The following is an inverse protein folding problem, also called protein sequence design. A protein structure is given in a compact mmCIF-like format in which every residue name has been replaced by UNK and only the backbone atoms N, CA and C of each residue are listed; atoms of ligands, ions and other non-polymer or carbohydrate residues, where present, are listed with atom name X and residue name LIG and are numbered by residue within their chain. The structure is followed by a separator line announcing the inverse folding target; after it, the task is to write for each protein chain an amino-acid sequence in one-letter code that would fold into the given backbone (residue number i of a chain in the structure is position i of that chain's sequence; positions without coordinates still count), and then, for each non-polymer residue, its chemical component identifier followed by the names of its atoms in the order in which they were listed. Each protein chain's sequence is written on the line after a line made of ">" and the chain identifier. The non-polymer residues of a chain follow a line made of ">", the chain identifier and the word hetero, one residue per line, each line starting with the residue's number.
data_IF_046130812066
#
_entry.id   IF_046130812066
#
_cell.length_a   1.000
_cell.length_b   1.000
_cell.length_c   1.000
_cell.angle_alpha   90.00
_cell.angle_beta   90.00
_cell.angle_gamma   90.00
#
_symmetry.space_group_name_H-M   'P 1'
#
loop_
_entity.id
_entity.type
_entity.pdbx_description
1 polymer ?
#
# COMPACT_ATOMS: atom_id res chain seq x y z
N UNK A 1 24.71 -29.36 -2.00
CA UNK A 1 25.31 -29.03 -3.16
C UNK A 1 26.70 -28.64 -3.04
N UNK A 2 28.04 -28.41 -3.04
CA UNK A 2 28.83 -28.22 -2.98
C UNK A 2 29.51 -26.91 -4.06
N UNK A 3 28.61 -25.82 -3.25
CA UNK A 3 28.73 -24.36 -4.13
C UNK A 3 29.09 -23.24 -3.50
N UNK A 4 30.57 -23.09 -2.30
CA UNK A 4 30.83 -21.97 -1.37
C UNK A 4 30.95 -21.06 -2.44
N UNK A 5 30.15 -20.73 -3.79
CA UNK A 5 30.72 -19.78 -4.13
C UNK A 5 29.52 -18.52 -3.85
N UNK A 6 29.54 -17.51 -3.33
CA UNK A 6 28.76 -16.59 -3.19
C UNK A 6 29.35 -15.12 -4.23
N UNK A 7 27.76 -15.45 -5.17
CA UNK A 7 27.37 -14.23 -6.38
C UNK A 7 27.20 -12.83 -5.53
N UNK A 8 27.73 -11.59 -6.18
CA UNK A 8 27.69 -10.76 -5.39
C UNK A 8 26.93 -9.79 -6.67
N UNK A 9 25.87 -9.00 -6.90
CA UNK A 9 25.65 -8.22 -7.92
C UNK A 9 25.19 -6.95 -7.26
N UNK A 10 24.29 -5.70 -7.94
CA UNK A 10 24.40 -4.50 -7.60
C UNK A 10 23.00 -4.55 -6.94
N UNK A 11 22.22 -3.78 -6.68
CA UNK A 11 20.86 -3.37 -6.12
C UNK A 11 19.92 -3.73 -7.65
N UNK A 12 19.13 -4.62 -7.25
CA UNK A 12 18.11 -4.25 -8.73
C UNK A 12 16.80 -2.92 -8.39
N UNK A 13 16.12 -3.11 -9.38
CA UNK A 13 15.56 -1.62 -9.12
C UNK A 13 15.98 -0.38 -9.67
N UNK A 14 17.42 -0.41 -9.68
CA UNK A 14 18.20 0.51 -10.02
C UNK A 14 19.13 0.18 -10.79
N UNK A 15 20.08 1.68 -11.03
CA UNK A 15 20.85 1.38 -12.64
C UNK A 15 22.31 1.32 -12.26
N UNK A 16 23.05 0.31 -12.26
CA UNK A 16 24.78 0.18 -12.41
C UNK A 16 25.39 1.22 -12.57
N UNK A 17 26.19 1.99 -12.11
CA UNK A 17 26.78 2.86 -12.69
C UNK A 17 28.39 2.54 -12.74
N UNK A 18 29.04 1.71 -11.89
CA UNK A 18 30.46 1.07 -12.25
C UNK A 18 30.28 -0.04 -10.44
N UNK A 19 30.50 -1.51 -11.17
CA UNK A 19 30.69 -2.33 -10.08
C UNK A 19 29.42 -2.61 -9.49
N UNK A 20 29.54 -2.83 -8.15
CA UNK A 20 27.88 -2.70 -7.19
C UNK A 20 27.55 -1.17 -6.83
N UNK A 21 28.02 -0.48 -7.20
CA UNK A 21 27.72 1.04 -6.89
C UNK A 21 26.56 1.32 -7.85
N UNK A 22 25.57 1.66 -7.66
CA UNK A 22 23.97 2.08 -8.13
C UNK A 22 23.66 3.40 -8.30
N UNK A 23 22.87 4.19 -9.30
CA UNK A 23 22.18 5.32 -9.37
C UNK A 23 21.37 5.56 -8.69
N UNK A 24 21.35 5.58 -7.01
CA UNK A 24 19.92 6.43 -6.17
C UNK A 24 19.07 6.99 -6.82
N UNK A 25 19.29 8.47 -7.37
CA UNK A 25 18.46 9.64 -7.92
C UNK A 25 17.00 8.95 -7.76
N UNK A 26 16.32 8.00 -8.49
CA UNK A 26 15.46 7.64 -8.94
C UNK A 26 14.83 7.49 -7.25
N UNK A 27 15.40 6.66 -6.34
CA UNK A 27 15.23 6.14 -5.23
C UNK A 27 14.91 7.59 -4.19
N UNK A 28 15.76 8.39 -3.94
CA UNK A 28 15.70 9.82 -3.56
C UNK A 28 14.93 11.03 -3.70
N UNK A 29 14.00 10.95 -5.17
CA UNK A 29 12.87 11.81 -5.95
C UNK A 29 11.89 11.24 -5.14
N UNK A 30 11.65 9.62 -5.14
CA UNK A 30 10.58 9.31 -4.51
C UNK A 30 10.34 9.57 -3.22
N UNK A 31 11.12 9.69 -2.52
CA UNK A 31 11.46 9.79 -1.14
C UNK A 31 11.42 11.11 -0.82
N UNK A 32 11.09 12.31 -1.67
CA UNK A 32 11.31 13.81 -1.35
C UNK A 32 10.17 13.84 -1.90
N UNK A 33 9.40 13.21 -2.93
CA UNK A 33 7.61 13.12 -3.21
C UNK A 33 6.80 13.06 -2.15
N UNK A 34 7.16 12.23 -0.69
CA UNK A 34 6.83 12.24 0.16
C UNK A 34 6.36 12.92 1.77
N UNK A 35 7.43 14.00 1.49
CA UNK A 35 7.76 15.37 2.25
C UNK A 35 7.89 14.65 3.55
N UNK A 36 9.65 14.35 3.66
CA UNK A 36 10.03 13.81 4.76
C UNK A 36 10.40 14.31 5.66
N UNK A 37 9.34 15.20 6.29
CA UNK A 37 9.41 16.17 7.25
C UNK A 37 8.53 16.05 8.12
N UNK A 38 8.62 16.92 9.41
CA UNK A 38 7.45 17.17 9.75
C UNK A 38 6.47 18.37 9.89
N UNK A 39 5.32 18.50 9.83
CA UNK A 39 4.69 19.64 9.38
C UNK A 39 3.68 19.71 10.16
N UNK A 40 3.46 20.54 11.24
CA UNK A 40 2.84 20.98 12.33
C UNK A 40 2.00 22.42 12.28
N UNK A 41 0.86 22.57 12.47
CA UNK A 41 0.14 23.81 12.56
C UNK A 41 0.61 24.94 13.19
N UNK A 42 1.09 24.37 14.62
CA UNK A 42 1.72 25.83 15.35
C UNK A 42 3.04 26.10 15.47
N UNK A 43 3.66 27.06 15.92
CA UNK A 43 4.88 27.69 15.50
C UNK A 43 5.31 26.73 16.59
N UNK A 44 7.16 26.70 16.44
CA UNK A 44 7.50 26.09 17.34
C UNK A 44 7.94 26.96 18.59
N UNK A 45 7.19 25.91 19.66
CA UNK A 45 7.47 26.13 21.20
C UNK A 45 8.89 26.47 21.30
N UNK A 46 8.90 26.88 22.83
CA UNK A 46 9.95 27.65 23.57
C UNK A 46 10.82 26.31 24.00
N UNK A 47 9.87 24.80 23.63
CA UNK A 47 10.73 23.63 24.27
C UNK A 47 9.80 22.61 23.21
N UNK A 48 10.57 21.58 23.56
CA UNK A 48 9.75 20.37 22.45
C UNK A 48 8.63 20.00 22.54
N UNK A 49 8.31 19.73 21.41
CA UNK A 49 6.62 18.90 21.52
C UNK A 49 6.35 17.78 22.16
N UNK A 50 5.10 18.01 22.74
CA UNK A 50 4.96 16.81 23.90
C UNK A 50 4.90 15.70 22.84
N UNK A 51 4.94 14.31 22.76
CA UNK A 51 4.63 12.99 22.56
C UNK A 51 4.77 11.92 23.45
N UNK A 52 3.45 11.32 23.54
CA UNK A 52 3.52 10.09 24.84
C UNK A 52 4.00 9.16 23.72
N UNK A 53 4.75 8.06 25.25
CA UNK A 53 5.09 6.51 24.62
C UNK A 53 4.45 5.84 23.71
N UNK A 54 2.80 5.87 23.95
CA UNK A 54 1.80 5.68 23.07
C UNK A 54 1.78 6.38 21.42
N UNK A 55 2.07 7.08 21.58
CA UNK A 55 1.57 7.99 20.40
C UNK A 55 3.48 7.60 19.22
N UNK A 56 4.52 7.55 20.39
CA UNK A 56 5.78 7.05 19.63
C UNK A 56 5.94 5.86 19.16
N UNK A 57 5.42 5.02 19.75
CA UNK A 57 5.28 3.70 19.38
C UNK A 57 4.71 3.39 17.86
N UNK A 58 4.00 4.29 17.66
CA UNK A 58 2.68 3.80 16.16
C UNK A 58 4.49 4.69 14.75
N UNK A 59 5.11 5.39 15.39
CA UNK A 59 6.35 5.55 13.92
C UNK A 59 7.74 5.06 14.79
N UNK A 60 7.87 4.24 15.76
CA UNK A 60 9.66 4.17 16.33
C UNK A 60 10.19 3.09 15.14
N UNK A 61 9.28 1.56 14.68
CA UNK A 61 9.78 1.16 13.88
C UNK A 61 10.14 1.84 12.32
N UNK A 62 9.33 2.87 11.65
CA UNK A 62 9.40 3.18 10.72
C UNK A 62 10.54 4.44 11.01
N UNK A 63 10.85 4.97 12.16
CA UNK A 63 11.82 5.95 12.18
C UNK A 63 13.72 4.90 12.34
N UNK A 64 13.61 3.67 12.40
CA UNK A 64 14.59 2.73 12.29
C UNK A 64 15.11 2.67 10.76
N UNK A 65 14.54 3.06 9.92
CA UNK A 65 14.83 3.19 8.34
C UNK A 65 16.03 3.91 8.47
N UNK A 66 16.87 3.22 7.86
CA UNK A 66 18.35 3.65 7.64
C UNK A 66 18.43 3.85 5.83
N UNK A 67 17.37 3.97 4.94
CA UNK A 67 17.74 4.20 3.39
C UNK A 67 18.58 3.52 2.80
N UNK A 68 19.00 2.28 3.24
CA UNK A 68 19.94 1.41 2.59
C UNK A 68 19.14 0.98 0.73
N UNK A 69 18.23 1.18 1.03
CA UNK A 69 17.73 1.09 -0.32
C UNK A 69 16.77 -0.90 -0.60
N UNK A 70 17.42 -2.04 -0.06
CA UNK A 70 17.53 -3.13 0.13
C UNK A 70 15.93 -3.38 -0.65
N UNK A 71 15.16 -2.76 0.45
CA UNK A 71 12.95 -2.98 0.39
C UNK A 71 12.92 -2.51 -1.14
N UNK A 72 13.66 -1.87 -1.64
CA UNK A 72 13.44 -1.11 -3.83
C UNK A 72 13.68 -2.20 -4.22
N UNK A 73 14.92 -2.36 -3.83
CA UNK A 73 15.76 -3.55 -4.90
C UNK A 73 14.73 -4.82 -5.14
N UNK A 74 14.26 -5.17 -4.10
CA UNK A 74 13.33 -6.51 -4.38
C UNK A 74 11.72 -5.99 -4.31
N UNK A 75 11.12 -5.25 -4.87
CA UNK A 75 10.31 -5.18 -4.89
C UNK A 75 9.45 -5.29 -6.16
N UNK A 76 8.26 -6.30 -6.39
CA UNK A 76 7.99 -7.14 -7.68
C UNK A 76 6.98 -5.59 -8.49
N UNK A 77 6.87 -4.83 -7.76
CA UNK A 77 5.66 -3.62 -8.16
C UNK A 77 6.56 -2.99 -8.82
N UNK A 78 7.99 -2.52 -8.20
CA UNK A 78 9.07 -1.45 -9.14
C UNK A 78 9.69 -2.15 -10.55
N UNK A 79 9.32 -3.37 -10.70
CA UNK A 79 10.11 -4.24 -11.82
C UNK A 79 8.92 -4.27 -13.11
N UNK A 80 7.83 -3.72 -13.07
CA UNK A 80 6.84 -3.95 -13.91
C UNK A 80 6.70 -2.00 -13.96
N UNK A 81 6.17 -1.47 -12.87
CA UNK A 81 5.85 0.11 -12.58
C UNK A 81 6.81 0.75 -12.07
N UNK A 82 7.83 1.49 -12.65
CA UNK A 82 8.71 2.33 -12.24
C UNK A 82 8.31 3.67 -11.29
N UNK A 83 6.60 4.33 -11.78
CA UNK A 83 5.93 5.15 -11.15
C UNK A 83 5.20 4.86 -10.02
N UNK A 84 5.84 3.80 -8.80
CA UNK A 84 5.29 3.35 -7.87
C UNK A 84 6.32 3.96 -7.21
N UNK A 85 5.72 4.86 -6.12
CA UNK A 85 6.67 5.55 -5.04
C UNK A 85 7.53 4.82 -4.47
N UNK A 86 7.18 3.31 -4.10
CA UNK A 86 8.22 2.43 -3.68
C UNK A 86 7.98 2.44 -2.09
N UNK A 87 9.05 1.09 -1.56
CA UNK A 87 8.56 0.66 0.35
C UNK A 87 9.42 1.45 1.02
N UNK A 88 10.56 2.43 0.67
CA UNK A 88 11.12 2.75 1.66
C UNK A 88 10.60 4.16 1.37
N UNK A 89 10.10 4.86 0.42
CA UNK A 89 9.51 6.22 0.24
C UNK A 89 7.88 6.54 0.94
N UNK A 90 7.22 5.33 1.02
CA UNK A 90 6.14 5.02 1.56
C UNK A 90 6.17 4.77 3.08
N UNK A 91 7.24 3.88 3.65
CA UNK A 91 7.62 3.50 4.98
C UNK A 91 8.07 4.91 5.53
N UNK A 92 8.38 6.13 5.15
CA UNK A 92 9.07 6.82 5.75
C UNK A 92 8.11 8.09 5.57
N UNK A 93 7.05 7.84 4.45
CA UNK A 93 5.80 8.54 4.67
C UNK A 93 5.03 8.60 6.00
N UNK A 94 4.89 6.87 6.20
CA UNK A 94 3.92 6.80 7.34
C UNK A 94 4.59 7.17 9.02
N UNK A 95 5.84 7.08 8.26
CA UNK A 95 6.47 7.66 10.19
C UNK A 95 5.80 9.30 10.22
N UNK A 96 5.45 10.00 9.08
CA UNK A 96 4.92 11.51 8.99
C UNK A 96 3.30 11.23 9.31
N UNK A 97 2.81 10.11 8.62
CA UNK A 97 1.32 10.18 8.57
C UNK A 97 0.94 9.86 9.91
N UNK A 98 1.64 8.69 10.83
CA UNK A 98 1.31 8.55 12.16
C UNK A 98 1.77 9.68 13.19
N UNK A 99 2.77 10.21 13.19
CA UNK A 99 3.01 11.38 13.86
C UNK A 99 2.09 11.87 14.30
N UNK A 100 1.82 12.12 15.92
CA UNK A 100 0.96 12.86 16.52
C UNK A 100 1.31 14.65 16.33
N UNK A 101 2.42 14.70 16.00
CA UNK A 101 3.11 16.03 15.93
C UNK A 101 2.67 16.46 14.49
N UNK A 102 2.44 16.09 13.68
CA UNK A 102 2.27 16.57 12.01
C UNK A 102 0.67 16.85 12.18
N UNK A 103 0.37 17.89 11.44
CA UNK A 103 -0.98 18.40 11.41
C UNK A 103 -1.60 18.22 9.88
N UNK A 104 -0.88 17.64 8.76
CA UNK A 104 -0.68 17.48 7.52
C UNK A 104 -1.45 16.03 7.18
N UNK A 105 -2.22 15.09 7.95
CA UNK A 105 -2.12 13.63 7.98
C UNK A 105 -3.42 13.33 6.59
N UNK A 106 -4.14 14.82 6.25
CA UNK A 106 -5.36 14.03 5.65
C UNK A 106 -4.38 14.17 4.28
N UNK A 107 -3.81 15.58 3.86
CA UNK A 107 -3.41 16.01 2.78
C UNK A 107 -2.55 15.12 2.31
N UNK A 108 -1.52 14.73 2.97
CA UNK A 108 -0.47 13.33 2.91
C UNK A 108 -0.91 12.05 2.71
N UNK A 109 -2.31 11.57 2.67
CA UNK A 109 -2.78 10.18 2.85
C UNK A 109 -3.55 10.51 0.89
N UNK A 110 -4.25 12.09 0.82
CA UNK A 110 -4.70 12.07 -0.25
C UNK A 110 -3.65 11.81 -1.34
N UNK A 111 -2.35 13.11 -1.22
CA UNK A 111 -1.32 12.59 -2.37
C UNK A 111 -0.69 11.07 -2.41
N UNK A 112 -0.61 10.12 -1.48
CA UNK A 112 -0.27 9.16 -1.24
C UNK A 112 -1.35 8.24 -2.22
N UNK A 113 -2.62 8.72 -1.84
CA UNK A 113 -3.86 7.78 -3.06
C UNK A 113 -4.27 8.20 -4.51
N UNK A 114 -2.93 8.83 -4.98
CA UNK A 114 -2.88 9.16 -6.28
C UNK A 114 -1.99 8.02 -7.04
N UNK A 115 -2.23 7.90 -8.24
CA UNK A 115 -1.64 7.17 -9.13
C UNK A 115 0.03 7.00 -9.06
N UNK A 116 0.32 5.78 -8.57
CA UNK A 116 2.14 5.63 -8.38
C UNK A 116 1.99 5.50 -6.57
N UNK A 117 0.65 5.49 -6.02
CA UNK A 117 0.55 5.55 -4.50
C UNK A 117 0.98 4.47 -3.87
N UNK A 118 0.35 4.46 -2.61
CA UNK A 118 0.13 3.17 -1.46
C UNK A 118 -0.84 2.04 -2.42
N UNK A 119 -1.60 2.53 -3.43
CA UNK A 119 -2.79 1.69 -3.73
C UNK A 119 -2.19 0.47 -4.63
N UNK A 120 -0.99 0.62 -5.55
CA UNK A 120 -0.10 -0.17 -6.58
C UNK A 120 0.40 -1.17 -5.67
N UNK A 121 0.99 -0.97 -4.50
CA UNK A 121 1.51 -2.03 -3.75
C UNK A 121 0.64 -3.53 -3.62
N UNK A 122 1.23 -4.26 -4.24
CA UNK A 122 0.69 -5.44 -5.14
C UNK A 122 0.59 -6.64 -3.56
N UNK A 123 1.25 -5.86 -2.78
CA UNK A 123 1.42 -7.28 -1.09
C UNK A 123 2.15 -8.25 -1.55
N UNK A 124 3.16 -8.28 -1.75
CA UNK A 124 4.44 -8.97 -2.00
C UNK A 124 4.69 -9.66 -0.56
N UNK A 125 5.44 -8.54 0.22
CA UNK A 125 5.91 -8.66 1.40
C UNK A 125 7.11 -8.63 1.02
N UNK A 126 8.29 -9.06 0.05
CA UNK A 126 9.07 -8.90 -0.02
C UNK A 126 9.98 -7.89 0.66
N UNK A 127 9.32 -6.37 0.56
CA UNK A 127 9.86 -5.25 1.01
C UNK A 127 10.67 -5.42 2.83
N UNK A 128 9.65 -5.95 3.58
CA UNK A 128 10.01 -6.08 4.70
C UNK A 128 10.69 -7.43 5.25
N UNK A 129 10.49 -8.51 4.36
CA UNK A 129 11.55 -9.89 4.64
C UNK A 129 13.11 -9.03 4.25
N UNK A 130 13.34 -8.48 3.17
CA UNK A 130 14.29 -7.92 3.17
C UNK A 130 14.98 -6.86 4.01
N UNK A 131 14.08 -6.50 4.50
CA UNK A 131 14.96 -5.32 5.26
C UNK A 131 15.75 -5.68 6.46
N UNK A 132 16.86 -4.76 6.59
CA UNK A 132 17.91 -5.23 7.63
C UNK A 132 17.72 -4.53 8.86
N UNK A 133 16.44 -4.44 9.11
CA UNK A 133 15.86 -3.15 10.29
C UNK A 133 14.17 -3.52 10.71
N UNK A 134 14.14 -3.63 11.57
CA UNK A 134 12.52 -3.74 12.12
C UNK A 134 11.67 -2.61 11.45
N UNK A 135 12.27 -1.79 10.37
CA UNK A 135 11.17 -1.30 10.12
C UNK A 135 9.60 -0.97 9.28
N UNK A 136 9.80 -2.62 8.97
CA UNK A 136 8.53 -3.61 8.51
C UNK A 136 7.78 -2.66 7.36
N UNK A 137 8.15 -2.42 6.25
CA UNK A 137 7.53 -1.42 5.24
C UNK A 137 6.40 -1.58 4.86
N UNK A 138 6.65 -2.97 4.40
CA UNK A 138 4.75 -3.45 3.72
C UNK A 138 3.78 -3.13 5.56
N UNK A 139 4.16 -3.17 6.14
CA UNK A 139 2.47 -3.04 7.13
C UNK A 139 2.82 -1.49 7.37
N UNK A 140 3.91 -0.95 7.37
CA UNK A 140 3.95 0.90 7.61
C UNK A 140 2.77 1.33 6.04
N UNK A 141 2.86 0.56 4.81
CA UNK A 141 2.09 0.83 3.90
C UNK A 141 0.32 0.30 4.07
N UNK A 142 0.36 -0.93 4.45
CA UNK A 142 -1.08 -1.49 4.86
C UNK A 142 -1.53 -0.12 5.95
N UNK A 143 -0.76 0.35 6.88
CA UNK A 143 -1.53 1.32 8.22
C UNK A 143 -1.76 2.98 7.27
N UNK A 144 -1.33 3.09 6.38
CA UNK A 144 -1.31 4.44 5.56
C UNK A 144 -2.62 4.19 4.43
N UNK A 145 -3.08 2.72 4.41
CA UNK A 145 -4.00 2.38 3.51
C UNK A 145 -5.17 2.90 4.70
N UNK A 146 -5.11 2.46 5.90
CA UNK A 146 -5.90 2.62 6.81
C UNK A 146 -6.48 3.62 6.97
N UNK A 147 -5.42 4.58 7.12
CA UNK A 147 -5.59 6.04 7.77
C UNK A 147 -6.68 6.53 6.41
N UNK A 148 -5.86 6.05 5.13
CA UNK A 148 -6.89 6.99 4.25
C UNK A 148 -8.22 6.44 4.21
N UNK A 149 -8.40 5.56 4.07
CA UNK A 149 -9.66 4.84 4.66
C UNK A 149 -10.95 5.41 5.31
N UNK A 150 -10.11 5.51 6.78
CA UNK A 150 -10.70 6.48 8.05
C UNK A 150 -10.63 7.87 7.57
N UNK A 151 -9.45 8.32 7.36
CA UNK A 151 -9.88 9.87 6.85
C UNK A 151 -10.80 10.14 5.57
N UNK A 152 -11.74 8.76 4.80
CA UNK A 152 -12.83 8.82 3.76
C UNK A 152 -12.00 9.22 2.66
N UNK A 153 -10.50 8.85 1.95
CA UNK A 153 -10.29 8.93 0.98
C UNK A 153 -10.08 7.69 -0.02
N UNK A 154 -11.73 7.52 -0.39
CA UNK A 154 -12.32 6.77 -1.34
C UNK A 154 -12.50 6.72 -2.71
N UNK A 155 -12.04 7.96 -2.83
CA UNK A 155 -12.24 8.31 -4.78
C UNK A 155 -11.34 7.57 -5.19
N UNK A 156 -11.02 6.75 -5.46
CA UNK A 156 -9.59 6.14 -5.96
C UNK A 156 -10.37 4.74 -6.36
N UNK A 157 -9.46 3.93 -7.53
CA UNK A 157 -9.55 2.47 -7.82
C UNK A 157 -9.49 1.49 -6.89
N UNK A 158 -8.19 1.90 -5.88
CA UNK A 158 -7.67 1.11 -5.11
C UNK A 158 -8.82 0.94 -4.06
N UNK A 159 -8.77 2.29 -3.30
CA UNK A 159 -9.94 2.31 -2.08
C UNK A 159 -11.38 1.50 -2.70
N UNK A 160 -12.06 1.51 -3.72
CA UNK A 160 -13.18 1.02 -3.86
C UNK A 160 -12.75 0.07 -3.88
N UNK A 161 -12.12 -0.73 -4.87
CA UNK A 161 -11.22 -2.60 -4.57
C UNK A 161 -11.46 -2.89 -2.98
N UNK A 162 -10.23 -2.46 -2.43
CA UNK A 162 -10.93 -2.61 -1.15
C UNK A 162 -12.01 -2.60 0.01
N UNK A 163 -12.64 -1.89 -0.54
CA UNK A 163 -13.94 -1.32 0.19
C UNK A 163 -15.18 -2.50 -0.85
N UNK A 164 -15.05 -2.28 -1.90
CA UNK A 164 -15.80 -3.47 -2.55
C UNK A 164 -15.73 -4.91 -2.02
N UNK A 165 -14.11 -5.13 -2.07
CA UNK A 165 -14.10 -6.88 -1.28
C UNK A 165 -14.43 -6.73 0.18
N UNK A 166 -13.99 -6.07 0.68
CA UNK A 166 -14.37 -6.28 2.34
C UNK A 166 -16.40 -5.92 2.86
N UNK A 167 -16.69 -5.19 1.57
CA UNK A 167 -18.55 -5.02 1.69
C UNK A 167 -18.98 -6.72 0.89
N UNK A 168 -18.04 -7.26 0.27
CA UNK A 168 -18.73 -8.59 -0.36
C UNK A 168 -18.56 -10.05 0.58
N UNK A 169 -17.58 -9.63 1.36
CA UNK A 169 -17.24 -10.73 2.18
C UNK A 169 -17.75 -10.21 3.44
N UNK A 170 -18.27 -9.42 4.30
CA UNK A 170 -19.36 -8.85 5.45
C UNK A 170 -20.71 -9.32 5.15
N UNK A 171 -20.99 -9.44 3.87
CA UNK A 171 -22.17 -9.19 3.36
C UNK A 171 -22.79 -11.20 3.14
N UNK A 172 -21.65 -11.54 2.70
CA UNK A 172 -21.96 -13.10 2.09
C UNK A 172 -21.11 -13.90 2.57
N UNK A 173 -19.91 -13.41 3.19
CA UNK A 173 -18.94 -14.54 3.64
C UNK A 173 -17.71 -14.97 2.47
N UNK A 174 -18.37 -14.32 1.16
CA UNK A 174 -17.42 -14.86 0.04
C UNK A 174 -17.30 -13.60 -1.12
N UNK A 175 -16.66 -13.73 -2.22
CA UNK A 175 -16.17 -12.39 -2.95
C UNK A 175 -17.19 -12.80 -4.44
N UNK A 176 -17.90 -11.57 -4.55
CA UNK A 176 -18.42 -11.35 -5.45
C UNK A 176 -18.13 -11.16 -6.53
N UNK A 177 -17.23 -11.99 -7.95
CA UNK A 177 -16.19 -11.22 -8.47
C UNK A 177 -17.31 -10.81 -9.78
N UNK A 178 -18.28 -10.63 -9.72
CA UNK A 178 -18.97 -10.36 -10.74
C UNK A 178 -18.90 -8.53 -10.60
N UNK A 179 -19.31 -7.98 -9.64
CA UNK A 179 -19.31 -7.28 -8.84
C UNK A 179 -18.35 -6.24 -8.79
N UNK A 180 -16.90 -6.76 -8.12
CA UNK A 180 -15.80 -6.06 -7.61
C UNK A 180 -15.24 -5.46 -8.95
N UNK A 181 -15.48 -5.94 -9.99
CA UNK A 181 -14.34 -5.16 -11.35
C UNK A 181 -15.29 -3.59 -11.32
N UNK A 182 -16.96 -4.04 -11.14
CA UNK A 182 -17.84 -2.43 -11.40
C UNK A 182 -17.37 -1.66 -10.25
N UNK A 183 -17.62 -1.98 -9.25
CA UNK A 183 -17.62 -1.25 -7.57
C UNK A 183 -16.24 -0.77 -7.85
N UNK A 184 -15.14 -1.64 -8.23
CA UNK A 184 -13.56 -0.93 -8.32
C UNK A 184 -13.49 0.31 -9.57
N UNK A 185 -13.91 0.30 -10.59
CA UNK A 185 -13.37 1.09 -11.45
C UNK A 185 -14.89 2.05 -11.35
N UNK A 186 -16.01 2.16 -10.85
CA UNK A 186 -16.58 3.30 -10.53
C UNK A 186 -17.62 2.99 -11.34
N UNK A 187 -19.36 2.66 -10.77
CA UNK A 187 -21.08 2.18 -11.74
C UNK A 187 -21.19 3.19 -12.73
N UNK A 188 -20.36 4.56 -12.34
CA UNK A 188 -20.91 5.45 -13.36
C UNK A 188 -19.88 5.52 -14.62
N UNK A 189 -18.34 4.65 -14.32
CA UNK A 189 -17.48 4.88 -15.31
C UNK A 189 -17.35 4.26 -16.51
N UNK A 190 -18.35 4.39 -17.72
CA UNK A 190 -18.40 4.00 -18.67
C UNK A 190 -16.86 3.57 -19.32
N UNK A 191 -16.31 4.32 -19.83
CA UNK A 191 -14.88 4.30 -20.23
C UNK A 191 -13.73 3.07 -19.95
N UNK A 192 -14.13 3.26 -18.17
CA UNK A 192 -13.25 2.03 -17.37
C UNK A 192 -13.90 1.07 -17.56
N UNK A 193 -15.60 0.67 -17.68
CA UNK A 193 -16.12 -0.24 -17.18
C UNK A 193 -15.87 -0.99 -18.70
N UNK A 194 -15.59 -0.52 -20.28
CA UNK A 194 -15.68 -0.97 -21.45
C UNK A 194 -14.39 -1.22 -21.88
N UNK A 195 -13.55 -1.00 -20.80
CA UNK A 195 -11.65 -1.55 -21.14
C UNK A 195 -11.90 -2.87 -20.37
N UNK A 196 -12.63 -3.44 -19.36
CA UNK A 196 -12.67 -4.42 -19.00
C UNK A 196 -13.46 -5.51 -20.26
N UNK A 197 -14.47 -4.99 -20.84
CA UNK A 197 -15.00 -6.01 -21.82
C UNK A 197 -14.17 -6.99 -22.43
N UNK A 198 -12.65 -6.44 -23.13
CA UNK A 198 -11.91 -7.55 -24.00
C UNK A 198 -11.79 -8.97 -22.97
N UNK A 199 -11.31 -8.10 -21.70
CA UNK A 199 -10.65 -9.53 -20.75
C UNK A 199 -12.18 -10.70 -20.23
N UNK A 200 -13.67 -9.90 -20.37
CA UNK A 200 -14.70 -11.14 -19.73
C UNK A 200 -15.08 -11.78 -21.06
N UNK A 201 -14.94 -11.35 -22.48
CA UNK A 201 -15.05 -11.92 -23.35
C UNK A 201 -14.07 -13.24 -23.82
N UNK A 202 -12.65 -12.84 -22.81
CA UNK A 202 -11.68 -13.95 -22.85
C UNK A 202 -12.31 -14.91 -21.63
N UNK A 203 -12.30 -14.30 -20.74
CA UNK A 203 -12.42 -16.00 -19.75
C UNK A 203 -13.90 -16.18 -19.94
N UNK A 204 -15.00 -15.48 -20.54
CA UNK A 204 -15.82 -16.58 -21.73
C UNK A 204 -15.64 -17.57 -22.45
N UNK A 205 -14.83 -17.25 -23.41
CA UNK A 205 -14.31 -18.62 -24.33
C UNK A 205 -13.51 -19.25 -23.50
N UNK A 206 -13.06 -18.98 -22.39
CA UNK A 206 -12.22 -20.04 -20.97
C UNK A 206 -13.41 -20.68 -20.51
N UNK A 207 -14.00 -20.41 -20.35
CA UNK A 207 -15.49 -20.96 -19.60
C UNK A 207 -15.06 -20.46 -18.05
N UNK A 208 -14.19 -19.67 -17.86
CA UNK A 208 -13.82 -19.09 -16.47
C UNK A 208 -14.45 -17.73 -15.98
N UNK A 209 -15.93 -17.70 -16.51
CA UNK A 209 -16.88 -16.34 -15.61
C UNK A 209 -17.08 -16.96 -14.69
N UNK A 210 -17.36 -15.77 -13.73
CA UNK A 210 -17.87 -16.32 -12.44
C UNK A 210 -19.60 -16.85 -12.21
N UNK A 211 -19.94 -17.73 -11.45
CA UNK A 211 -21.35 -17.71 -11.11
C UNK A 211 -22.21 -16.41 -11.28
N UNK A 212 -23.41 -16.72 -12.20
CA UNK A 212 -24.55 -15.17 -12.08
C UNK A 212 -25.04 -15.02 -10.78
N UNK A 213 -25.45 -16.33 -10.00
CA UNK A 213 -26.34 -16.03 -9.27
C UNK A 213 -25.05 -16.30 -7.69
N UNK A 214 -24.79 -14.78 -7.08
CA UNK A 214 -24.15 -15.22 -5.77
C UNK A 214 -24.84 -15.50 -4.78
N UNK A 215 -24.06 -16.56 -3.93
CA UNK A 215 -24.46 -17.42 -3.00
C UNK A 215 -23.51 -16.71 -1.57
N UNK A 216 -24.59 -16.85 -0.35
CA UNK A 216 -23.74 -16.84 0.68
C UNK A 216 -23.19 -18.40 1.44
N UNK A 217 -22.18 -18.17 2.09
CA UNK A 217 -21.69 -19.62 2.90
C UNK A 217 -22.51 -19.54 3.77
N UNK A 218 -22.53 -20.93 4.75
CA UNK A 218 -23.78 -21.47 5.47
C UNK A 218 -23.42 -20.79 7.01
N UNK A 219 -22.26 -20.20 6.91
CA UNK A 219 -21.96 -19.48 8.24
C UNK A 219 -21.77 -18.14 8.56
N UNK A 220 -22.51 -17.70 7.27
CA UNK A 220 -22.64 -16.34 7.25
C UNK A 220 -23.08 -15.37 8.17
N UNK A 221 -23.58 -15.54 9.56
CA UNK A 221 -24.07 -15.30 10.24
C UNK A 221 -22.28 -14.74 11.41
N UNK A 222 -21.69 -16.15 11.64
CA UNK A 222 -20.58 -15.57 11.97
C UNK A 222 -19.09 -14.72 11.67
N UNK A 223 -19.44 -14.72 10.12
CA UNK A 223 -18.57 -13.60 9.36
C UNK A 223 -19.31 -12.41 10.04
N UNK A 224 -20.54 -12.08 10.01
CA UNK A 224 -21.28 -10.75 10.19
C UNK A 224 -20.62 -10.69 11.95
N UNK A 225 -20.42 -11.43 12.82
CA UNK A 225 -20.89 -11.31 14.07
C UNK A 225 -18.83 -10.78 13.76
N UNK A 226 -18.12 -11.22 13.47
CA UNK A 226 -16.50 -11.52 13.21
C UNK A 226 -16.47 -9.45 13.13
N UNK A 227 -17.21 -8.87 11.85
CA UNK A 227 -16.85 -7.42 11.60
C UNK A 227 -17.64 -7.04 12.58
N UNK A 228 -19.09 -7.31 13.37
CA UNK A 228 -19.60 -6.86 14.48
C UNK A 228 -18.63 -6.74 15.21
N UNK A 229 -17.72 -7.62 15.97
CA UNK A 229 -16.74 -7.45 17.01
C UNK A 229 -15.75 -6.10 16.56
N UNK A 230 -15.10 -6.42 15.56
CA UNK A 230 -14.01 -5.59 14.34
C UNK A 230 -14.15 -4.04 14.64
N UNK A 231 -15.53 -3.96 14.13
CA UNK A 231 -15.69 -2.47 13.95
C UNK A 231 -16.11 -1.83 15.07
N UNK A 232 -16.10 -2.10 16.33
CA UNK A 232 -16.42 -2.02 17.87
C UNK A 232 -15.04 -0.91 17.98
#
# INVERSE_FOLDING_TARGET
>A
DDNDTITLEPLGNMKPIKDLVVDFTPFWDKVNKVKPYLEPKEAPPEKERHQSPKEFLLIDDASTCIMCGACYSDCNTLEVDDNFLGPAALAKAQRFVGDSRDSQTLERVKALSEPGGIWDCTHCGECSERCPKPARPFERIKEIMTVALEQGVHNNTGARHALSFFNSVKRSGNLNENRIPVESMGIFNIPGLLSLLPIGIRMFLKGKVPPVIHHSIEEVDDVKRIFKELDQ
#
